data_IF_581750372369
#
_entry.id   IF_581750372369
#
_cell.length_a   1.000
_cell.length_b   1.000
_cell.length_c   1.000
_cell.angle_alpha   90.00
_cell.angle_beta   90.00
_cell.angle_gamma   90.00
#
_symmetry.space_group_name_H-M   'P 1'
#
loop_
_entity.id
_entity.type
_entity.pdbx_description
1 polymer ?
#
# COMPACT_ATOMS: atom_id res chain seq x y z
N UNK A 1 20.40 8.19 -27.80
CA UNK A 1 20.07 8.12 -26.71
C UNK A 1 19.80 8.39 -26.32
N UNK A 2 18.29 8.69 -25.40
CA UNK A 2 17.90 8.96 -24.56
C UNK A 2 16.91 8.47 -23.80
N UNK A 3 18.17 8.32 -22.24
CA UNK A 3 17.51 8.12 -20.92
C UNK A 3 16.48 8.99 -20.41
N UNK A 4 15.55 8.33 -20.46
CA UNK A 4 13.83 8.40 -20.42
C UNK A 4 14.33 8.12 -18.74
N UNK A 5 14.50 8.92 -17.76
CA UNK A 5 14.42 8.84 -16.52
C UNK A 5 12.81 8.32 -16.51
N UNK A 6 12.16 7.67 -16.11
CA UNK A 6 11.16 7.89 -16.11
C UNK A 6 11.23 8.08 -14.21
N UNK A 7 9.97 9.27 -14.06
CA UNK A 7 9.32 9.52 -12.93
C UNK A 7 9.29 8.45 -12.30
N UNK A 8 8.96 7.97 -10.80
CA UNK A 8 8.38 6.87 -10.45
C UNK A 8 6.69 7.31 -9.82
N UNK A 9 5.79 7.08 -10.50
CA UNK A 9 5.18 7.29 -10.77
C UNK A 9 4.06 7.87 -9.47
N UNK A 10 4.04 9.17 -9.58
CA UNK A 10 3.37 9.35 -7.90
C UNK A 10 2.03 9.18 -8.10
N UNK A 11 1.88 8.27 -6.94
CA UNK A 11 0.39 7.29 -6.31
C UNK A 11 0.41 6.07 -6.70
N UNK A 12 1.05 6.00 -6.06
CA UNK A 12 0.26 4.26 -5.06
C UNK A 12 -1.09 4.58 -4.58
N UNK A 13 -1.77 4.86 -5.76
CA UNK A 13 -2.95 5.68 -5.27
C UNK A 13 -3.98 4.76 -4.20
N UNK A 14 -4.81 5.18 -3.66
CA UNK A 14 -5.93 4.16 -2.65
C UNK A 14 -6.74 3.33 -3.90
N UNK A 15 -7.17 3.57 -5.21
CA UNK A 15 -7.52 3.05 -6.17
C UNK A 15 -6.79 1.36 -6.82
N UNK A 16 -5.35 1.46 -6.24
CA UNK A 16 -4.34 0.68 -6.73
C UNK A 16 -4.72 -0.82 -5.43
N UNK A 17 -5.42 -0.59 -4.06
CA UNK A 17 -5.15 -1.01 -3.09
C UNK A 17 -6.48 -1.56 -2.58
N UNK A 18 -7.14 -0.30 -2.29
CA UNK A 18 -8.83 -0.76 -1.58
C UNK A 18 -9.35 -1.32 -2.20
N UNK A 19 -10.14 -2.62 -1.77
CA UNK A 19 -11.11 -3.20 -2.19
C UNK A 19 -10.22 -4.62 -2.65
N UNK A 20 -8.90 -4.72 -3.16
CA UNK A 20 -8.39 -5.83 -3.97
C UNK A 20 -7.79 -7.14 -3.36
N UNK A 21 -7.43 -8.44 -3.91
CA UNK A 21 -6.92 -9.32 -2.82
C UNK A 21 -5.70 -9.18 -2.42
N UNK A 22 -5.01 -9.66 -1.25
CA UNK A 22 -3.64 -9.50 -0.96
C UNK A 22 -1.92 -9.73 -2.65
N UNK A 23 -3.24 -10.66 -3.31
CA UNK A 23 -1.94 -10.94 -4.46
C UNK A 23 -2.41 -9.89 -5.64
N UNK A 24 -2.93 -9.30 -5.63
CA UNK A 24 -3.62 -8.08 -6.87
C UNK A 24 -2.78 -7.10 -5.56
N UNK A 25 -2.81 -6.51 -4.63
CA UNK A 25 -1.69 -5.98 -4.10
C UNK A 25 -0.65 -5.91 -4.19
N UNK A 26 -0.09 -7.16 -3.82
CA UNK A 26 1.30 -7.37 -3.99
C UNK A 26 2.04 -7.15 -5.36
N UNK A 27 1.38 -7.40 -6.32
CA UNK A 27 1.23 -7.11 -7.98
C UNK A 27 1.30 -5.77 -7.98
N UNK A 28 0.48 -4.86 -7.65
CA UNK A 28 0.74 -3.59 -7.79
C UNK A 28 1.88 -2.59 -6.88
N UNK A 29 2.22 -3.40 -5.64
CA UNK A 29 3.16 -2.86 -5.46
C UNK A 29 4.20 -2.99 -5.92
N UNK A 30 4.95 -4.19 -6.24
CA UNK A 30 6.04 -4.49 -6.95
C UNK A 30 6.18 -3.64 -8.19
N UNK A 31 4.96 -3.07 -9.16
CA UNK A 31 4.73 -2.52 -10.49
C UNK A 31 5.11 -0.89 -9.85
N UNK A 32 4.56 -0.55 -8.91
CA UNK A 32 5.12 0.31 -8.24
C UNK A 32 6.63 0.79 -8.03
N UNK A 33 7.07 -0.90 -7.93
CA UNK A 33 8.80 -0.34 -7.74
C UNK A 33 8.82 -0.28 -5.92
N UNK A 34 7.97 -0.58 -5.12
CA UNK A 34 8.09 -0.92 -3.63
C UNK A 34 8.20 -2.10 -3.50
N UNK A 35 8.78 -2.10 -2.39
CA UNK A 35 10.26 -3.80 -1.63
C UNK A 35 8.99 -4.22 -0.34
N UNK A 36 9.04 -5.41 -0.59
CA UNK A 36 8.33 -6.03 0.48
C UNK A 36 9.04 -5.90 1.61
N UNK A 37 8.45 -5.63 2.83
CA UNK A 37 9.06 -5.97 4.09
C UNK A 37 8.36 -6.78 5.38
N UNK A 38 9.06 -7.44 5.90
CA UNK A 38 8.29 -8.74 6.54
C UNK A 38 8.20 -9.97 6.69
N UNK A 39 7.88 -10.85 7.24
CA UNK A 39 7.86 -12.24 6.96
C UNK A 39 7.11 -12.45 5.96
N UNK A 40 5.95 -12.09 5.40
CA UNK A 40 5.14 -12.33 4.28
C UNK A 40 4.23 -12.01 3.60
N UNK A 41 5.48 -10.79 3.02
CA UNK A 41 4.01 -9.21 2.19
C UNK A 41 3.31 -10.30 0.97
N UNK A 42 3.62 -10.76 0.78
CA UNK A 42 2.84 -11.95 -0.51
C UNK A 42 1.88 -12.96 -0.24
N UNK A 43 1.83 -12.65 0.85
CA UNK A 43 0.65 -13.43 1.58
C UNK A 43 -0.56 -12.15 2.27
N UNK A 44 0.06 -11.19 2.03
CA UNK A 44 -0.73 -10.36 3.32
C UNK A 44 -0.24 -10.09 4.00
N UNK A 45 0.69 -10.38 4.62
CA UNK A 45 1.17 -10.08 5.83
C UNK A 45 2.69 -9.35 5.97
N UNK A 46 2.33 -8.15 6.58
CA UNK A 46 3.30 -6.93 6.25
C UNK A 46 3.17 -5.81 4.95
N UNK A 47 4.13 -5.47 4.75
CA UNK A 47 3.82 -4.09 4.47
C UNK A 47 5.07 -4.02 3.23
N UNK A 48 4.54 -3.13 2.55
CA UNK A 48 5.84 -2.32 1.29
C UNK A 48 6.27 -0.96 1.55
N UNK A 49 7.58 -0.87 1.61
CA UNK A 49 7.91 0.29 1.58
C UNK A 49 8.75 0.94 0.37
N UNK A 50 8.70 2.38 -0.02
CA UNK A 50 9.45 2.82 -0.37
C UNK A 50 11.11 2.75 -0.55
N UNK A 51 11.56 2.47 -1.37
CA UNK A 51 13.53 2.06 -1.14
C UNK A 51 14.03 3.25 -1.37
N UNK A 52 13.57 4.70 -1.75
CA UNK A 52 14.15 5.43 -1.61
C UNK A 52 14.17 6.05 -0.12
N UNK A 53 12.80 6.67 0.75
CA UNK A 53 12.95 7.03 1.58
C UNK A 53 12.39 6.12 2.55
N UNK A 54 12.24 4.83 2.46
CA UNK A 54 12.16 3.89 3.59
C UNK A 54 10.61 3.31 4.05
N UNK A 55 10.02 4.85 3.82
CA UNK A 55 8.61 4.81 4.43
C UNK A 55 8.07 3.47 3.97
N UNK A 56 6.66 3.38 5.25
CA UNK A 56 5.88 2.39 4.58
C UNK A 56 4.83 2.87 3.50
N UNK A 57 4.64 2.48 2.85
CA UNK A 57 3.28 2.93 1.49
C UNK A 57 2.11 1.84 1.71
N UNK A 58 2.35 0.61 1.62
CA UNK A 58 0.98 0.20 1.99
C UNK A 58 1.61 -0.81 3.60
N UNK A 59 -0.07 -1.15 4.06
CA UNK A 59 0.29 -2.29 5.36
C UNK A 59 -1.01 -3.07 4.94
N UNK A 60 -0.82 -4.65 5.78
CA UNK A 60 -1.90 -5.18 4.95
C UNK A 60 -2.18 -6.18 6.15
N UNK A 61 -3.48 -6.12 6.64
CA UNK A 61 -3.78 -7.20 8.19
C UNK A 61 -5.00 -7.97 7.44
N UNK A 62 -4.83 -9.23 6.39
CA UNK A 62 -5.76 -10.00 5.69
C UNK A 62 -6.18 -11.07 7.13
N UNK A 63 -5.46 -11.30 8.25
CA UNK A 63 -5.51 -12.70 9.39
C UNK A 63 -6.27 -11.56 10.89
N UNK A 64 -6.50 -10.64 10.51
CA UNK A 64 -7.03 -9.52 11.46
C UNK A 64 -9.21 -9.84 11.58
N UNK A 65 -9.30 -9.69 12.32
CA UNK A 65 -10.96 -10.08 12.84
C UNK A 65 -11.71 -9.06 11.67
N UNK A 66 -11.56 -8.09 11.26
CA UNK A 66 -11.64 -7.16 10.22
C UNK A 66 -10.89 -7.16 9.00
N UNK A 67 -10.41 -7.92 8.46
CA UNK A 67 -9.77 -7.83 7.17
C UNK A 67 -9.58 -6.63 6.79
N UNK A 68 -8.25 -5.84 6.31
CA UNK A 68 -8.03 -4.55 5.87
C UNK A 68 -6.89 -3.85 5.43
N UNK A 69 -6.71 -3.01 5.11
CA UNK A 69 -5.42 -2.39 4.74
C UNK A 69 -4.94 -0.97 4.93
N UNK A 70 -3.98 -0.56 4.46
CA UNK A 70 -3.77 0.96 4.71
C UNK A 70 -2.87 1.50 4.02
N UNK A 71 -2.97 2.56 2.87
CA UNK A 71 -1.98 3.16 2.00
C UNK A 71 -1.24 4.01 3.12
N UNK A 72 -0.20 4.87 2.83
CA UNK A 72 0.59 5.89 3.03
C UNK A 72 0.55 6.59 2.18
N UNK A 73 1.07 7.98 2.19
CA UNK A 73 1.79 9.26 1.75
C UNK A 73 3.08 8.62 1.67
N UNK A 74 4.17 9.96 0.86
CA UNK A 74 5.84 9.77 0.78
C UNK A 74 6.41 9.94 2.36
N UNK A 75 5.31 10.41 2.98
CA UNK A 75 5.47 10.71 4.40
C UNK A 75 5.69 10.22 5.68
N UNK A 76 4.67 9.17 5.07
CA UNK A 76 4.22 8.00 6.12
C UNK A 76 2.61 8.00 6.71
N UNK A 77 2.46 9.46 6.62
CA UNK A 77 0.90 9.62 6.87
C UNK A 77 -0.43 8.90 6.34
N UNK A 78 -1.12 8.22 6.98
CA UNK A 78 -2.27 7.31 6.49
C UNK A 78 -3.44 8.43 5.62
N UNK A 79 -3.67 7.75 4.56
CA UNK A 79 -4.70 8.11 3.53
C UNK A 79 -6.50 7.28 3.56
N UNK A 80 -7.05 8.14 3.56
CA UNK A 80 -8.42 7.55 3.33
C UNK A 80 -8.71 6.61 1.28
N UNK A 81 -9.99 6.21 1.71
CA UNK A 81 -9.95 5.73 0.27
C UNK A 81 -10.46 6.93 -0.69
N UNK A 82 -9.91 7.59 -0.75
CA UNK A 82 -9.92 9.39 -2.12
C UNK A 82 -8.60 9.59 -2.07
N UNK A 83 -7.73 9.39 -1.01
CA UNK A 83 -6.34 9.40 -0.83
C UNK A 83 -6.24 10.62 -0.29
N UNK A 84 -7.05 11.23 0.53
CA UNK A 84 -6.73 12.36 1.48
C UNK A 84 -6.05 11.54 2.42
N UNK A 85 -5.55 12.53 3.35
CA UNK A 85 -4.54 12.24 4.99
C UNK A 85 -5.80 12.04 5.69
N UNK A 86 -5.60 11.18 6.63
CA UNK A 86 -6.38 10.70 7.69
C UNK A 86 -5.79 10.68 8.72
N UNK A 87 -6.20 10.50 10.16
CA UNK A 87 -5.46 10.45 11.76
C UNK A 87 -5.54 8.81 11.24
N UNK A 88 -4.45 8.16 12.13
CA UNK A 88 -4.28 6.62 11.67
C UNK A 88 -4.79 5.22 12.80
N UNK A 89 -5.93 6.42 14.01
CA UNK A 89 -6.96 5.70 14.32
C UNK A 89 -8.46 5.69 14.12
N UNK A 90 -8.36 6.68 12.16
CA UNK A 90 -9.92 6.86 11.91
C UNK A 90 -9.86 5.76 11.48
N UNK A 91 -11.34 5.42 11.20
CA UNK A 91 -12.09 3.86 10.25
C UNK A 91 -11.88 4.13 8.90
N UNK A 92 -11.52 5.25 8.41
CA UNK A 92 -11.26 5.84 7.09
C UNK A 92 -9.80 5.07 6.56
N UNK A 93 -8.75 5.35 7.46
CA UNK A 93 -7.57 5.11 7.53
C UNK A 93 -7.70 3.54 6.94
N UNK A 94 -8.81 2.57 7.57
CA UNK A 94 -8.75 1.00 7.02
C UNK A 94 -9.47 0.42 5.93
N UNK A 95 -8.72 0.67 4.99
CA UNK A 95 -9.44 -0.17 3.37
C UNK A 95 -9.91 -1.31 3.44
N UNK A 96 -11.05 -1.32 2.58
CA UNK A 96 -11.37 -2.83 2.69
C UNK A 96 -10.35 -3.61 1.61
N UNK A 97 -10.24 -4.84 2.75
CA UNK A 97 -9.60 -6.01 1.92
C UNK A 97 -10.24 -6.72 1.22
N UNK A 98 -10.10 -7.39 0.10
CA UNK A 98 -10.89 -8.86 -0.47
C UNK A 98 -10.74 -9.76 0.12
N UNK A 99 -10.43 -11.10 0.92
CA UNK A 99 -9.97 -11.81 1.33
C UNK A 99 -10.66 -13.28 0.61
N UNK A 100 -11.42 -12.93 -0.55
CA UNK A 100 -12.07 -14.43 -1.37
C UNK A 100 -11.50 -14.86 -1.76
#
# INVERSE_FOLDING_TARGET
MGNLFMRPKRGDGHDGVAGKTPEEIDQHAKDSGLIPKGPNPQGGQDAYVDPVTGEQRILIHPADPCPHCHVNDPSGGRLDINGNPVAPESPDAHLPLNTK
#
